data_IF_540798177650
#
_entry.id   IF_540798177650
#
_cell.length_a   1.000
_cell.length_b   1.000
_cell.length_c   1.000
_cell.angle_alpha   90.00
_cell.angle_beta   90.00
_cell.angle_gamma   90.00
#
_symmetry.space_group_name_H-M   'P 1'
#
loop_
_entity.id
_entity.type
_entity.pdbx_description
1 polymer ?
#
# COMPACT_ATOMS: atom_id res chain seq x y z
N UNK A 1 15.38 35.59 1.67
CA UNK A 1 15.80 33.99 1.71
C UNK A 1 17.12 34.20 0.78
N UNK A 2 18.26 35.11 0.54
CA UNK A 2 19.04 35.01 0.27
C UNK A 2 20.71 35.15 0.85
N UNK A 3 20.35 35.31 2.22
CA UNK A 3 21.50 35.00 3.02
C UNK A 3 22.32 33.50 3.38
N UNK A 4 21.05 32.92 3.65
CA UNK A 4 21.45 31.22 3.63
C UNK A 4 22.40 30.73 2.53
N UNK A 5 21.74 30.88 1.56
CA UNK A 5 22.32 30.92 -0.21
C UNK A 5 23.53 30.83 -0.28
N UNK A 6 23.54 32.67 -0.17
CA UNK A 6 25.19 33.13 -0.40
C UNK A 6 25.98 33.16 0.73
N UNK A 7 26.01 32.50 2.33
CA UNK A 7 26.69 32.16 3.17
C UNK A 7 27.40 30.45 2.95
N UNK A 8 26.43 29.59 2.26
CA UNK A 8 27.12 28.79 1.71
C UNK A 8 27.57 27.84 0.67
N UNK A 9 27.43 28.94 -0.26
CA UNK A 9 27.60 29.14 -1.56
C UNK A 9 29.59 29.94 -1.37
N UNK A 10 29.46 30.95 -0.53
CA UNK A 10 30.70 31.63 -0.33
C UNK A 10 32.03 30.56 0.75
N UNK A 11 31.09 29.85 1.82
CA UNK A 11 32.24 28.60 3.07
C UNK A 11 32.78 27.57 2.38
N UNK A 12 31.96 26.88 1.32
CA UNK A 12 31.27 25.14 1.20
C UNK A 12 31.93 25.01 -0.25
N UNK A 13 31.41 26.27 -0.78
CA UNK A 13 31.93 25.81 -2.65
C UNK A 13 31.11 24.98 -3.34
N UNK A 14 29.82 24.51 -2.50
CA UNK A 14 28.69 23.82 -2.78
C UNK A 14 27.50 24.21 -3.59
N UNK A 15 27.07 23.99 -5.36
CA UNK A 15 26.17 24.49 -5.02
C UNK A 15 24.45 24.33 -4.95
N UNK A 16 23.91 25.31 -4.20
CA UNK A 16 22.14 24.57 -3.51
C UNK A 16 22.22 23.82 -3.88
N UNK A 17 21.89 23.23 -5.61
CA UNK A 17 20.93 21.77 -5.25
C UNK A 17 21.85 20.86 -4.86
N UNK A 18 22.64 20.76 -4.80
CA UNK A 18 23.65 19.53 -3.98
C UNK A 18 23.30 19.70 -2.74
N UNK A 19 23.28 20.53 -2.08
CA UNK A 19 23.20 20.45 -0.83
C UNK A 19 21.71 20.29 -0.52
N UNK A 20 20.39 20.63 -1.37
CA UNK A 20 19.34 20.21 -1.35
C UNK A 20 19.10 18.36 -1.85
N UNK A 21 19.98 18.23 -2.20
CA UNK A 21 19.68 16.58 -2.66
C UNK A 21 20.55 16.00 -1.18
N UNK A 22 21.71 16.42 -0.73
CA UNK A 22 22.07 15.84 0.69
C UNK A 22 20.81 16.56 1.49
N UNK A 23 20.41 17.33 2.01
CA UNK A 23 19.40 17.35 3.28
C UNK A 23 18.32 16.61 2.54
N UNK A 24 17.29 16.24 1.30
CA UNK A 24 16.93 15.43 1.05
C UNK A 24 17.37 13.80 1.63
N UNK A 25 18.08 13.28 1.19
CA UNK A 25 18.53 11.81 1.40
C UNK A 25 18.84 11.98 2.88
N UNK A 26 19.01 12.70 4.02
CA UNK A 26 19.57 13.07 5.23
C UNK A 26 17.74 13.01 5.95
N UNK A 27 17.25 13.54 5.36
CA UNK A 27 15.62 13.33 5.95
C UNK A 27 14.81 11.92 5.47
N UNK A 28 15.24 11.61 4.32
CA UNK A 28 14.79 10.24 4.30
C UNK A 28 15.09 9.10 4.86
N UNK A 29 16.26 9.02 5.69
CA UNK A 29 17.15 8.51 6.23
C UNK A 29 16.66 8.81 7.25
N UNK A 30 16.75 9.59 8.05
CA UNK A 30 15.84 9.94 9.12
C UNK A 30 14.30 9.72 9.49
N UNK A 31 13.82 10.09 8.33
CA UNK A 31 12.33 9.25 8.59
C UNK A 31 12.15 7.76 8.48
N UNK A 32 12.71 6.81 7.73
CA UNK A 32 13.24 5.70 7.50
C UNK A 32 13.01 5.43 8.44
N UNK A 33 14.09 5.52 9.09
CA UNK A 33 14.61 5.05 10.55
C UNK A 33 13.82 5.42 11.75
N UNK A 34 13.16 6.42 11.94
CA UNK A 34 11.81 7.03 12.78
C UNK A 34 10.66 6.01 12.33
N UNK A 35 10.24 5.70 11.15
CA UNK A 35 9.54 4.44 10.55
C UNK A 35 9.64 3.28 11.30
N UNK A 36 10.87 3.07 11.19
CA UNK A 36 11.16 1.64 11.51
C UNK A 36 10.52 1.30 13.21
N UNK A 37 10.94 2.81 14.03
CA UNK A 37 11.31 2.35 15.29
C UNK A 37 9.80 2.19 15.67
N UNK A 38 8.72 3.52 14.73
CA UNK A 38 7.60 3.37 15.38
C UNK A 38 7.01 2.34 15.10
N UNK A 39 7.06 1.32 13.82
CA UNK A 39 6.70 0.07 13.60
C UNK A 39 6.94 -0.87 14.37
N UNK A 40 8.15 -0.79 15.49
CA UNK A 40 8.10 -1.68 16.10
C UNK A 40 8.09 -1.50 17.60
N UNK A 41 7.72 -0.30 17.49
CA UNK A 41 6.56 0.14 19.07
C UNK A 41 5.41 -0.26 18.83
N UNK A 42 4.94 0.39 17.56
CA UNK A 42 3.27 -1.00 17.39
C UNK A 42 3.30 -1.69 17.12
N UNK A 43 4.11 -2.78 16.83
CA UNK A 43 4.15 -4.44 17.11
C UNK A 43 4.30 -4.81 18.51
N UNK A 44 5.04 -3.92 18.95
CA UNK A 44 5.13 -4.78 20.77
C UNK A 44 3.64 -4.09 21.65
N UNK A 45 3.11 -3.20 20.96
CA UNK A 45 2.20 -3.13 21.51
C UNK A 45 0.53 -3.51 21.16
N UNK A 46 0.82 -3.74 19.58
CA UNK A 46 -0.36 -4.76 19.09
C UNK A 46 -0.26 -6.13 19.59
N UNK A 47 1.23 -6.71 19.88
CA UNK A 47 0.84 -8.05 20.56
C UNK A 47 0.48 -8.01 22.35
N UNK A 48 0.26 -6.90 22.70
CA UNK A 48 -0.41 -7.10 23.94
C UNK A 48 -2.11 -6.97 23.91
N UNK A 49 -2.10 -6.87 22.66
CA UNK A 49 -4.00 -6.45 22.48
C UNK A 49 -4.00 -7.81 22.35
N UNK A 50 -5.88 -7.54 21.88
CA UNK A 50 -6.71 -9.10 21.73
C UNK A 50 -6.64 -8.67 20.24
N UNK A 51 -6.76 -7.95 19.67
CA UNK A 51 -7.88 -7.30 18.42
C UNK A 51 -6.78 -8.28 17.18
N UNK A 52 -7.51 -8.91 16.04
CA UNK A 52 -7.15 -9.84 15.40
C UNK A 52 -6.36 -8.45 14.02
N UNK A 53 -7.10 -7.54 14.03
CA UNK A 53 -7.05 -6.89 12.97
C UNK A 53 -5.56 -5.66 13.35
N UNK A 54 -5.20 -5.58 14.28
CA UNK A 54 -3.84 -4.83 14.34
C UNK A 54 -2.77 -5.20 14.20
N UNK A 55 -2.50 -6.39 14.95
CA UNK A 55 -1.39 -7.40 14.78
C UNK A 55 -0.71 -7.80 13.22
N UNK A 56 -2.19 -7.64 12.34
CA UNK A 56 -1.96 -7.85 11.17
C UNK A 56 -1.79 -6.73 10.24
N UNK A 57 -1.79 -6.05 10.44
CA UNK A 57 -2.10 -4.35 9.96
C UNK A 57 -0.35 -3.90 10.11
N UNK A 58 -0.34 -3.61 11.66
CA UNK A 58 1.38 -3.19 11.63
C UNK A 58 2.43 -4.24 11.35
N UNK A 59 2.14 -5.69 11.25
CA UNK A 59 3.12 -6.46 10.53
C UNK A 59 2.97 -6.93 9.27
N UNK A 60 1.95 -6.40 8.66
CA UNK A 60 1.92 -6.36 6.64
C UNK A 60 2.64 -4.97 6.42
N UNK A 61 2.20 -3.82 7.16
CA UNK A 61 2.81 -2.52 6.44
C UNK A 61 4.29 -2.47 6.99
N UNK A 62 5.29 -3.00 8.12
CA UNK A 62 6.09 -2.85 8.27
C UNK A 62 7.29 -2.96 7.38
N UNK A 63 7.43 -3.69 5.98
CA UNK A 63 8.03 -4.01 4.94
C UNK A 63 7.83 -2.55 4.25
N UNK A 64 6.64 -2.88 3.18
CA UNK A 64 5.99 -2.38 2.26
C UNK A 64 5.87 -0.56 2.37
N UNK A 65 6.45 -0.37 3.74
CA UNK A 65 6.36 0.99 4.25
C UNK A 65 7.68 1.41 4.10
N UNK A 66 8.54 0.76 4.63
CA UNK A 66 9.56 1.40 4.38
C UNK A 66 10.49 1.12 2.90
N UNK A 67 10.15 0.27 1.63
CA UNK A 67 10.26 0.70 0.77
C UNK A 67 9.56 1.83 0.05
N UNK A 68 8.35 2.50 0.49
CA UNK A 68 7.98 3.13 -0.26
C UNK A 68 8.49 4.64 0.37
N UNK A 69 9.33 5.02 1.86
CA UNK A 69 10.06 5.83 2.36
C UNK A 69 11.31 5.79 1.25
N UNK A 70 11.76 5.43 0.74
CA UNK A 70 12.89 5.18 -0.14
C UNK A 70 12.46 5.59 -1.10
N UNK A 71 11.10 4.99 -2.13
CA UNK A 71 10.92 5.73 -3.69
C UNK A 71 10.20 6.91 -3.24
N UNK A 72 9.37 7.42 -1.92
CA UNK A 72 9.26 9.28 -2.22
C UNK A 72 10.29 10.07 -1.76
N UNK A 73 11.47 9.58 -1.20
CA UNK A 73 13.09 10.10 -1.00
C UNK A 73 13.99 10.13 -2.20
N UNK A 74 13.75 9.14 -3.12
CA UNK A 74 14.29 9.22 -4.43
C UNK A 74 13.44 9.90 -5.64
N UNK A 75 12.34 10.26 -5.12
CA UNK A 75 11.19 10.58 -6.05
C UNK A 75 11.33 12.18 -5.62
N UNK A 76 11.60 12.88 -4.64
CA UNK A 76 12.24 14.35 -3.93
C UNK A 76 13.42 14.68 -5.02
N UNK A 77 14.55 13.67 -5.22
CA UNK A 77 15.71 14.31 -5.65
C UNK A 77 15.58 13.75 -6.67
N UNK A 78 14.60 12.94 -7.51
CA UNK A 78 14.88 13.06 -9.14
C UNK A 78 14.12 14.46 -9.32
N UNK A 79 13.26 15.01 -8.65
CA UNK A 79 12.90 16.18 -9.13
C UNK A 79 13.83 17.67 -8.87
N UNK A 80 14.42 17.32 -7.95
CA UNK A 80 15.39 18.58 -7.62
C UNK A 80 16.72 18.80 -8.56
N UNK A 81 16.96 17.48 -9.24
CA UNK A 81 17.53 16.82 -10.38
C UNK A 81 17.04 17.33 -11.57
N UNK A 82 15.58 17.37 -12.15
CA UNK A 82 15.04 18.14 -13.16
C UNK A 82 15.11 19.30 -13.48
N UNK A 83 14.88 19.92 -11.98
CA UNK A 83 15.18 21.40 -12.27
C UNK A 83 16.76 22.09 -13.24
N UNK A 84 17.02 21.35 -12.46
CA UNK A 84 18.83 21.77 -13.52
C UNK A 84 19.47 21.16 -14.20
N UNK A 85 18.94 19.71 -14.16
CA UNK A 85 19.11 18.89 -15.76
C UNK A 85 17.73 18.71 -16.33
N UNK A 86 17.71 18.90 -17.81
CA UNK A 86 16.77 18.89 -18.60
C UNK A 86 16.96 17.32 -19.51
N UNK A 87 16.85 16.56 -18.56
CA UNK A 87 16.83 15.12 -19.02
C UNK A 87 15.81 13.81 -18.75
N UNK A 88 15.12 13.40 -20.40
CA UNK A 88 14.26 12.68 -20.72
C UNK A 88 14.05 11.43 -19.97
N UNK A 89 15.16 11.16 -19.18
CA UNK A 89 15.02 9.71 -18.09
C UNK A 89 14.66 10.39 -16.76
N UNK A 90 14.41 11.70 -16.18
CA UNK A 90 14.02 11.75 -14.86
C UNK A 90 12.18 11.08 -15.09
N UNK A 91 11.95 11.75 -16.57
CA UNK A 91 10.26 11.82 -16.41
C UNK A 91 9.74 10.22 -16.60
N UNK A 92 10.71 9.23 -16.77
CA UNK A 92 10.35 7.80 -16.48
C UNK A 92 10.92 7.53 -15.57
N UNK A 93 11.81 8.02 -14.55
CA UNK A 93 11.88 7.25 -13.06
C UNK A 93 10.72 8.04 -12.40
N UNK A 94 10.38 9.22 -12.59
CA UNK A 94 9.36 9.77 -11.54
C UNK A 94 7.99 9.08 -11.82
N UNK A 95 7.99 8.17 -13.27
CA UNK A 95 7.22 7.30 -13.75
C UNK A 95 7.00 5.73 -12.67
N UNK A 96 7.99 4.85 -12.76
CA UNK A 96 8.75 4.28 -12.09
C UNK A 96 8.42 3.99 -10.83
N UNK A 97 8.78 5.51 -10.64
CA UNK A 97 8.61 5.89 -8.49
C UNK A 97 6.83 5.36 -8.37
N UNK A 98 6.35 5.77 -9.42
CA UNK A 98 4.54 5.75 -9.05
C UNK A 98 4.14 4.41 -8.68
N UNK A 99 4.83 3.38 -10.33
CA UNK A 99 4.21 2.32 -10.09
C UNK A 99 5.34 1.63 -8.57
N UNK A 100 6.10 2.15 -8.30
CA UNK A 100 7.16 1.09 -7.33
C UNK A 100 5.70 1.46 -6.15
N UNK A 101 5.27 2.82 -5.87
CA UNK A 101 4.52 2.78 -4.79
C UNK A 101 3.19 2.63 -5.05
N UNK A 102 2.75 2.09 -5.98
CA UNK A 102 1.42 1.04 -6.06
C UNK A 102 1.73 -0.02 -5.91
N UNK A 103 3.04 -1.01 -6.10
CA UNK A 103 3.68 -1.88 -6.16
C UNK A 103 3.61 -2.28 -4.52
N UNK A 104 4.06 -1.01 -3.81
CA UNK A 104 4.21 -1.35 -2.35
C UNK A 104 2.84 -1.37 -1.55
N UNK A 105 1.74 -0.54 -2.12
CA UNK A 105 0.70 -0.31 -1.62
C UNK A 105 -0.25 -2.29 -1.92
N UNK A 106 -0.09 -2.54 -2.94
CA UNK A 106 -0.26 -4.06 -3.45
C UNK A 106 0.22 -4.93 -2.01
N UNK A 107 1.68 -5.02 -2.52
CA UNK A 107 2.19 -6.10 -1.26
C UNK A 107 2.16 -6.06 0.02
N UNK A 108 1.71 -4.31 0.46
CA UNK A 108 0.85 -4.50 1.70
C UNK A 108 -0.44 -5.04 1.95
N UNK A 109 -1.14 -4.91 0.94
CA UNK A 109 -2.67 -5.25 0.88
C UNK A 109 -2.95 -6.94 0.67
N UNK A 110 -1.80 -7.37 -0.18
CA UNK A 110 -1.56 -8.75 -0.11
C UNK A 110 -1.41 -9.76 0.94
N UNK A 111 -0.20 -8.56 1.83
CA UNK A 111 -0.19 -9.42 2.95
C UNK A 111 -0.65 -9.65 3.98
N UNK A 112 -1.09 -8.02 4.45
CA UNK A 112 -2.68 -7.86 5.31
C UNK A 112 -3.92 -8.76 4.76
N UNK A 113 -4.32 -9.47 3.59
CA UNK A 113 -5.03 -10.14 3.73
C UNK A 113 -4.86 -11.83 4.23
N UNK A 114 -3.56 -12.40 3.70
CA UNK A 114 -3.02 -13.39 4.45
C UNK A 114 -3.01 -13.47 5.82
N UNK A 115 -2.57 -12.12 6.57
CA UNK A 115 -2.33 -11.81 7.62
C UNK A 115 -3.78 -12.06 8.85
N UNK A 116 -4.35 -11.54 8.32
CA UNK A 116 -6.08 -11.59 8.49
C UNK A 116 -6.25 -12.87 8.60
N UNK A 117 -6.43 -13.50 7.68
CA UNK A 117 -6.96 -15.26 7.32
C UNK A 117 -6.28 -15.96 8.36
N UNK A 118 -5.31 -15.78 8.55
CA UNK A 118 -4.07 -16.43 9.66
C UNK A 118 -4.23 -16.31 10.76
N UNK A 119 -4.35 -15.01 11.29
CA UNK A 119 -5.23 -14.28 12.57
C UNK A 119 -6.22 -14.88 13.22
N UNK A 120 -7.30 -15.00 11.91
CA UNK A 120 -8.48 -15.11 12.23
C UNK A 120 -8.83 -17.42 12.46
N UNK A 121 -8.21 -18.08 11.53
CA UNK A 121 -8.13 -19.23 11.98
C UNK A 121 -7.44 -19.64 13.37
N UNK A 122 -5.99 -18.84 13.40
CA UNK A 122 -5.24 -19.41 14.81
C UNK A 122 -6.17 -19.04 16.10
N UNK A 123 -6.94 -17.49 16.13
CA UNK A 123 -7.51 -17.14 17.39
C UNK A 123 -9.02 -18.10 17.29
N UNK A 124 -9.72 -18.92 16.47
CA UNK A 124 -10.28 -19.67 16.38
C UNK A 124 -10.19 -20.91 16.71
N UNK A 125 -9.56 -21.40 16.70
CA UNK A 125 -8.52 -22.36 16.85
C UNK A 125 -7.98 -22.98 18.45
N UNK A 126 -7.96 -21.67 18.92
CA UNK A 126 -7.38 -21.25 20.44
C UNK A 126 -8.35 -21.28 21.08
N UNK A 127 -9.64 -20.92 20.64
CA UNK A 127 -11.33 -21.52 21.16
C UNK A 127 -11.87 -22.38 21.43
N UNK A 128 -11.27 -23.25 20.23
CA UNK A 128 -11.64 -24.97 20.52
C UNK A 128 -13.53 -24.64 19.56
N UNK A 129 -12.88 -23.11 18.39
CA UNK A 129 -13.97 -23.48 17.91
C UNK A 129 -13.92 -23.94 16.16
N UNK A 130 -14.37 -25.01 15.20
CA UNK A 130 -14.41 -25.46 14.28
C UNK A 130 -14.62 -24.31 13.16
N UNK A 131 -12.99 -24.27 12.60
CA UNK A 131 -12.58 -23.40 11.30
C UNK A 131 -12.69 -24.03 9.99
N UNK A 132 -13.76 -23.29 9.54
CA UNK A 132 -13.91 -23.67 7.92
C UNK A 132 -12.61 -22.80 7.36
N UNK A 133 -11.35 -23.90 7.21
CA UNK A 133 -10.39 -23.00 6.49
C UNK A 133 -10.75 -23.31 4.92
N UNK A 134 -11.51 -23.61 4.35
CA UNK A 134 -11.91 -23.22 2.88
C UNK A 134 -12.19 -22.57 2.66
N UNK A 135 -13.40 -21.68 3.51
CA UNK A 135 -13.83 -20.43 3.38
C UNK A 135 -12.97 -19.60 4.06
N UNK A 136 -12.10 -19.73 4.48
CA UNK A 136 -10.92 -18.08 5.40
C UNK A 136 -9.88 -18.11 4.02
N UNK A 137 -9.97 -19.46 3.08
CA UNK A 137 -8.68 -19.42 2.38
C UNK A 137 -9.50 -18.79 1.03
N UNK A 138 -10.33 -19.02 0.48
CA UNK A 138 -10.91 -18.52 -0.80
C UNK A 138 -11.00 -17.03 -0.57
N UNK A 139 -11.45 -16.32 0.90
CA UNK A 139 -11.69 -15.12 1.32
C UNK A 139 -10.37 -14.47 0.78
N UNK A 140 -9.38 -14.95 1.06
CA UNK A 140 -8.00 -14.14 1.33
C UNK A 140 -7.59 -14.40 -0.20
N UNK A 141 -7.67 -15.45 -1.11
CA UNK A 141 -7.35 -15.90 -2.43
C UNK A 141 -8.41 -14.56 -3.18
N UNK A 142 -9.60 -14.48 -2.81
CA UNK A 142 -10.18 -13.35 -3.88
C UNK A 142 -9.89 -12.27 -3.04
N UNK A 143 -9.53 -11.80 -2.49
CA UNK A 143 -8.77 -10.67 -1.59
C UNK A 143 -7.36 -10.16 -2.62
N UNK A 144 -6.91 -11.16 -2.44
CA UNK A 144 -5.78 -10.77 -3.25
C UNK A 144 -5.97 -10.77 -4.87
N UNK A 145 -6.71 -11.74 -4.80
CA UNK A 145 -7.04 -11.00 -6.34
C UNK A 145 -7.56 -10.10 -7.02
N UNK A 146 -8.52 -9.74 -6.41
CA UNK A 146 -9.23 -8.08 -6.45
C UNK A 146 -7.98 -6.89 -6.49
N UNK A 147 -6.96 -6.91 -5.28
CA UNK A 147 -6.41 -6.84 -5.08
C UNK A 147 -4.33 -6.21 -5.95
N UNK A 148 -4.30 -7.56 -6.67
CA UNK A 148 -3.39 -7.24 -8.04
C UNK A 148 -4.10 -6.99 -9.38
N UNK A 149 -5.68 -7.39 -9.68
CA UNK A 149 -6.23 -6.58 -10.83
C UNK A 149 -6.12 -5.07 -10.37
N UNK A 150 -6.63 -4.18 -9.17
CA UNK A 150 -6.67 -2.87 -8.98
C UNK A 150 -4.98 -2.45 -9.46
N UNK A 151 -4.10 -3.03 -8.70
CA UNK A 151 -2.70 -2.94 -8.89
C UNK A 151 -2.21 -2.80 -10.34
N UNK A 152 -2.62 -3.55 -11.17
CA UNK A 152 -2.41 -3.95 -12.40
C UNK A 152 -2.81 -2.36 -13.36
N UNK A 153 -4.25 -2.34 -13.14
CA UNK A 153 -4.88 -1.30 -13.63
C UNK A 153 -4.57 0.20 -13.05
N UNK A 154 -3.90 0.44 -12.28
CA UNK A 154 -3.49 1.41 -11.62
C UNK A 154 -2.19 1.95 -12.18
N UNK A 155 -1.30 0.61 -12.07
CA UNK A 155 -0.21 0.80 -12.65
C UNK A 155 -0.40 1.09 -14.35
N UNK A 156 -0.89 0.61 -14.89
CA UNK A 156 -0.93 0.58 -16.46
C UNK A 156 -1.64 2.27 -16.99
N UNK A 157 -2.81 2.86 -15.79
CA UNK A 157 -2.73 3.97 -15.95
C UNK A 157 -1.86 4.88 -15.75
N UNK A 158 -0.87 4.80 -14.84
CA UNK A 158 0.39 5.60 -14.76
C UNK A 158 1.13 5.66 -15.71
N UNK A 159 1.70 4.83 -16.22
CA UNK A 159 2.16 4.40 -17.70
C UNK A 159 1.63 5.14 -19.03
N UNK A 160 0.36 5.68 -18.58
CA UNK A 160 -0.21 6.38 -19.78
C UNK A 160 -0.88 5.66 -20.46
N UNK A 161 -1.49 4.55 -20.13
CA UNK A 161 -1.87 3.50 -20.84
C UNK A 161 -3.40 3.57 -20.68
N UNK A 162 -4.15 3.20 -22.26
CA UNK A 162 -5.88 3.79 -22.26
C UNK A 162 -6.77 2.45 -21.35
N UNK A 163 -6.84 3.31 -19.97
CA UNK A 163 -7.54 1.75 -19.05
C UNK A 163 -9.20 1.42 -19.65
N UNK A 164 -9.60 2.51 -20.20
CA UNK A 164 -11.17 2.53 -20.36
C UNK A 164 -11.32 1.18 -21.39
N UNK A 165 -10.67 0.50 -22.15
CA UNK A 165 -11.01 -0.93 -22.41
C UNK A 165 -11.18 -2.17 -21.30
N UNK A 166 -9.76 -1.71 -20.52
CA UNK A 166 -9.74 -2.60 -19.13
C UNK A 166 -10.76 -2.74 -18.29
N UNK A 167 -11.19 -1.20 -17.89
CA UNK A 167 -12.76 -1.39 -17.05
C UNK A 167 -13.86 -1.41 -17.54
N UNK A 168 -13.98 -1.09 -19.15
CA UNK A 168 -15.06 -1.74 -19.54
C UNK A 168 -15.49 -3.31 -19.82
N UNK A 169 -13.76 -4.20 -19.99
CA UNK A 169 -13.72 -5.30 -19.89
C UNK A 169 -14.26 -5.88 -18.48
N UNK A 170 -13.57 -5.05 -17.45
CA UNK A 170 -13.47 -5.03 -15.71
C UNK A 170 -15.25 -5.52 -14.96
N UNK A 171 -15.56 -4.21 -16.11
CA UNK A 171 -17.36 -4.33 -15.72
C UNK A 171 -18.23 -5.05 -16.37
N UNK A 172 -18.62 -5.64 -17.67
CA UNK A 172 -18.87 -6.77 -18.53
C UNK A 172 -18.23 -8.06 -17.31
N UNK A 173 -17.38 -8.19 -16.74
CA UNK A 173 -17.26 -9.54 -15.90
C UNK A 173 -17.91 -9.72 -14.62
N UNK A 174 -17.52 -7.78 -14.18
CA UNK A 174 -18.44 -7.60 -12.92
C UNK A 174 -19.70 -7.99 -12.96
N UNK A 175 -20.30 -7.66 -13.66
CA UNK A 175 -21.52 -8.12 -13.94
C UNK A 175 -22.43 -9.32 -14.18
N UNK A 176 -21.19 -10.16 -14.86
CA UNK A 176 -21.52 -11.53 -15.02
C UNK A 176 -21.01 -12.14 -13.49
N UNK A 177 -20.01 -12.01 -12.66
CA UNK A 177 -20.07 -12.61 -11.58
C UNK A 177 -21.21 -11.66 -10.87
N UNK A 178 -21.55 -10.42 -10.73
CA UNK A 178 -22.84 -10.25 -9.69
C UNK A 178 -24.07 -11.01 -10.17
N UNK A 179 -24.10 -11.32 -11.53
CA UNK A 179 -25.58 -12.31 -12.05
C UNK A 179 -25.13 -14.06 -11.14
N UNK A 180 -23.95 -14.40 -11.00
CA UNK A 180 -23.73 -15.54 -10.45
C UNK A 180 -23.93 -15.62 -9.11
N UNK A 181 -23.68 -14.71 -7.83
CA UNK A 181 -23.43 -14.08 -6.89
C UNK A 181 -24.58 -13.79 -6.48
N UNK A 182 -25.47 -13.36 -7.28
CA UNK A 182 -27.13 -12.81 -7.00
C UNK A 182 -27.75 -13.46 -6.00
N UNK A 183 -27.94 -15.29 -6.06
CA UNK A 183 -28.83 -15.57 -5.22
C UNK A 183 -28.38 -15.85 -3.77
N UNK A 184 -26.74 -16.03 -3.61
CA UNK A 184 -26.24 -15.85 -2.43
C UNK A 184 -26.33 -14.69 -1.79
N UNK A 185 -26.26 -13.15 -2.45
CA UNK A 185 -26.74 -11.96 -1.94
C UNK A 185 -27.83 -12.09 -1.30
N UNK A 186 -28.83 -12.48 -2.10
CA UNK A 186 -30.28 -12.24 -1.53
C UNK A 186 -30.76 -13.34 -0.59
N UNK A 187 -29.82 -14.50 -0.14
CA UNK A 187 -30.09 -14.82 0.85
C UNK A 187 -29.39 -14.74 2.25
N UNK A 188 -28.26 -13.99 2.09
CA UNK A 188 -27.33 -12.89 3.12
C UNK A 188 -28.28 -12.04 3.69
N UNK A 189 -28.95 -11.33 2.86
CA UNK A 189 -29.73 -9.94 2.95
C UNK A 189 -31.31 -10.25 3.84
N UNK A 190 -31.67 -11.35 3.25
CA UNK A 190 -32.90 -12.00 3.59
C UNK A 190 -32.75 -12.35 5.13
N UNK A 191 -31.40 -12.86 5.57
CA UNK A 191 -31.48 -13.50 6.78
C UNK A 191 -30.75 -12.38 7.80
N UNK A 192 -29.81 -11.53 7.64
CA UNK A 192 -29.79 -10.29 8.09
C UNK A 192 -31.00 -9.40 8.65
N UNK A 193 -32.22 -9.21 7.48
CA UNK A 193 -33.41 -8.70 8.22
C UNK A 193 -33.87 -9.46 8.84
N UNK A 194 -34.41 -10.85 8.77
CA UNK A 194 -34.62 -11.70 10.13
C UNK A 194 -34.11 -11.34 11.14
N UNK A 195 -32.85 -11.78 11.35
CA UNK A 195 -32.22 -11.21 12.79
C UNK A 195 -32.12 -9.60 13.20
N UNK A 196 -32.13 -8.78 12.27
CA UNK A 196 -32.63 -7.27 12.67
C UNK A 196 -34.36 -6.94 13.02
N UNK A 197 -35.38 -7.64 12.17
CA UNK A 197 -36.82 -8.02 12.39
C UNK A 197 -36.95 -8.85 14.31
N UNK A 198 -36.28 -9.35 14.16
CA UNK A 198 -36.40 -9.76 15.94
C UNK A 198 -35.98 -8.62 16.49
N UNK A 199 -36.82 -8.68 17.86
CA UNK A 199 -37.39 -7.49 18.70
C UNK A 199 -36.24 -7.90 19.89
#
# INVERSE_FOLDING_TARGET
MNRLSEFLSQHIGVELWIASLVAIALVTVIANQVAQVLLRQAARVTAKTSTVWDDALVGSASRPLLVAMWAVGAGFMARVLQREVDVAFIEQALALRDVALIGCVAWFLVRFAGKVGHNVESRRRERGEEVDHTTVDALVKLARLVTVVVAVITAAQTLGFQIAGLLALGGVGGIAVGFAAKDILANFFGGLTIYLDRP
#
